data_IF_414645018418
#
_entry.id   IF_414645018418
#
_cell.length_a   1.000
_cell.length_b   1.000
_cell.length_c   1.000
_cell.angle_alpha   90.00
_cell.angle_beta   90.00
_cell.angle_gamma   90.00
#
_symmetry.space_group_name_H-M   'P 1'
#
loop_
_entity.id
_entity.type
_entity.pdbx_description
1 polymer ?
#
# COMPACT_ATOMS: atom_id res chain seq x y z
N UNK A 1 -4.72 0.06 17.33
CA UNK A 1 -4.46 0.59 15.76
C UNK A 1 -5.51 -0.50 15.18
N UNK A 2 -6.82 0.19 15.02
CA UNK A 2 -7.86 -0.88 13.77
C UNK A 2 -7.52 -0.25 13.05
N UNK A 3 -7.22 -1.95 11.85
CA UNK A 3 -6.71 -1.82 10.74
C UNK A 3 -8.09 -1.51 9.77
N UNK A 4 -8.46 -0.41 9.32
CA UNK A 4 -9.48 0.00 8.40
C UNK A 4 -8.80 -0.75 7.22
N UNK A 5 -10.18 -2.05 7.24
CA UNK A 5 -9.95 -3.26 6.22
C UNK A 5 -10.48 -2.69 4.87
N UNK A 6 -10.36 -2.32 3.62
CA UNK A 6 -10.67 -1.92 2.60
C UNK A 6 -9.59 -0.58 2.11
N UNK A 7 -10.26 -0.25 1.10
CA UNK A 7 -9.84 0.75 0.21
C UNK A 7 -10.21 2.19 0.56
N UNK A 8 -10.22 3.20 0.82
CA UNK A 8 -10.70 4.55 1.44
C UNK A 8 -11.14 5.39 0.02
N UNK A 9 -10.32 5.31 -0.75
CA UNK A 9 -10.23 6.21 -2.00
C UNK A 9 -10.16 5.68 -3.28
N UNK A 10 -11.13 6.30 -3.99
CA UNK A 10 -11.37 5.84 -5.62
C UNK A 10 -10.08 6.08 -6.16
N UNK A 11 -9.74 5.15 -7.59
CA UNK A 11 -8.89 5.66 -8.30
C UNK A 11 -8.40 6.76 -9.36
N UNK A 12 -9.67 6.97 -9.18
CA UNK A 12 -10.00 7.93 -10.29
C UNK A 12 -10.18 9.69 -9.45
N UNK A 13 -9.49 9.35 -8.41
CA UNK A 13 -10.09 10.84 -7.54
C UNK A 13 -8.29 10.93 -6.92
N UNK A 14 -7.79 9.95 -6.49
CA UNK A 14 -6.36 10.12 -5.72
C UNK A 14 -5.51 8.92 -5.63
N UNK A 15 -5.08 9.12 -7.26
CA UNK A 15 -3.93 7.66 -7.63
C UNK A 15 -3.12 7.12 -6.55
N UNK A 16 -2.62 8.64 -6.42
CA UNK A 16 -1.22 8.20 -5.40
C UNK A 16 -1.65 7.14 -3.83
N UNK A 17 -2.92 7.61 -3.51
CA UNK A 17 -3.00 7.22 -2.02
C UNK A 17 -4.00 6.23 -2.42
N UNK A 18 -5.06 6.23 -3.61
CA UNK A 18 -5.37 4.59 -4.16
C UNK A 18 -4.18 3.26 -4.42
N UNK A 19 -2.98 3.70 -4.94
CA UNK A 19 -1.72 2.92 -5.03
C UNK A 19 -1.15 2.66 -3.55
N UNK A 20 -1.14 3.30 -3.14
CA UNK A 20 -0.48 2.76 -1.54
C UNK A 20 -1.01 1.96 -0.51
N UNK A 21 -2.63 2.15 -0.86
CA UNK A 21 -3.20 1.62 0.18
C UNK A 21 -3.40 0.52 -0.41
N UNK A 22 -3.75 -0.06 -2.00
CA UNK A 22 -3.44 -1.34 -2.57
C UNK A 22 -2.20 -2.41 -1.66
N UNK A 23 -1.15 -1.80 -2.64
CA UNK A 23 0.16 -2.25 -2.26
C UNK A 23 0.27 -2.87 -0.53
N UNK A 24 0.37 -1.99 0.30
CA UNK A 24 0.38 -1.85 1.59
C UNK A 24 -0.89 -2.87 2.36
N UNK A 25 -2.22 -2.88 2.05
CA UNK A 25 -3.37 -3.43 2.61
C UNK A 25 -3.55 -4.94 2.29
N UNK A 26 -2.64 -4.91 0.61
CA UNK A 26 -3.08 -6.36 -0.27
C UNK A 26 -1.69 -7.46 -0.07
N UNK A 27 -0.82 -6.35 1.13
CA UNK A 27 0.45 -7.22 1.36
C UNK A 27 1.22 -7.47 0.75
N UNK A 28 1.30 -7.09 -0.42
CA UNK A 28 2.48 -6.60 -2.15
C UNK A 28 3.55 -6.51 -1.45
N UNK A 29 3.92 -5.37 -0.72
CA UNK A 29 4.70 -4.57 -0.37
C UNK A 29 4.57 -4.04 1.01
N UNK A 30 5.72 -3.52 1.82
CA UNK A 30 6.05 -2.50 3.33
C UNK A 30 6.76 -1.31 2.62
N UNK A 31 6.53 -0.42 3.72
CA UNK A 31 7.89 1.02 3.88
C UNK A 31 9.07 0.23 3.82
N UNK A 32 9.99 0.54 3.52
CA UNK A 32 11.54 0.17 4.13
C UNK A 32 11.69 1.46 5.31
N UNK A 33 12.83 0.72 5.80
CA UNK A 33 13.38 1.82 7.06
C UNK A 33 14.48 3.28 6.30
N UNK A 34 14.12 2.99 5.33
CA UNK A 34 14.99 4.21 4.27
C UNK A 34 13.85 4.70 3.52
N UNK A 35 14.30 6.05 3.68
CA UNK A 35 12.68 6.79 2.70
C UNK A 35 13.59 6.66 1.45
N UNK A 36 11.77 6.65 0.51
CA UNK A 36 12.15 6.30 -1.07
C UNK A 36 12.49 4.49 -1.15
N UNK A 37 12.48 4.02 -0.54
CA UNK A 37 12.73 2.25 -0.81
C UNK A 37 11.07 1.34 -0.22
N UNK A 38 10.69 0.69 -0.33
CA UNK A 38 9.52 -0.25 -0.26
C UNK A 38 9.96 -2.08 -0.78
N UNK A 39 9.58 -2.64 0.34
CA UNK A 39 10.35 -4.00 0.40
C UNK A 39 8.97 -4.69 -0.02
N UNK A 40 9.31 -5.71 -1.00
CA UNK A 40 8.67 -6.49 -1.77
C UNK A 40 8.11 -7.75 -1.14
N UNK A 41 6.83 -8.12 -0.43
CA UNK A 41 6.24 -8.89 -0.07
C UNK A 41 6.63 -10.17 -0.76
N UNK A 42 6.62 -11.75 -0.50
CA UNK A 42 6.60 -13.02 -1.20
C UNK A 42 5.42 -13.19 -2.40
N UNK A 43 4.21 -12.16 -2.03
CA UNK A 43 2.91 -12.37 -2.70
C UNK A 43 3.34 -10.90 -3.46
N UNK A 44 4.25 -10.05 -3.96
CA UNK A 44 4.22 -8.97 -4.39
C UNK A 44 5.08 -9.03 -5.92
N UNK A 45 5.50 -10.45 -6.17
CA UNK A 45 6.87 -10.79 -7.24
C UNK A 45 5.54 -11.76 -8.08
#
# INVERSE_FOLDING_TARGET
MSKEIGITVKKSEDFSEWYNQVVLKAELADYASAKGFMVLRPYGY
#
